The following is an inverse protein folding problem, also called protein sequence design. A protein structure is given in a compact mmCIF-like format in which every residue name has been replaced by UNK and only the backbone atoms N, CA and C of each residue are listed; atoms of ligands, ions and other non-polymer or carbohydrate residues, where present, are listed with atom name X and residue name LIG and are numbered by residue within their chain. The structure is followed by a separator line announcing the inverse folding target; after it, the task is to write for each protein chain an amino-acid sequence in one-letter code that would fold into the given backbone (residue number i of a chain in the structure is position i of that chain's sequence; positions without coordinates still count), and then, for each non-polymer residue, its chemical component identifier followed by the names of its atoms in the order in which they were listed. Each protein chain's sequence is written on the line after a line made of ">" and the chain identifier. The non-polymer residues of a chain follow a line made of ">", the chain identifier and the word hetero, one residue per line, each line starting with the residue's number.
data_IF_190335685378
#
_entry.id   IF_190335685378
#
_cell.length_a   1.000
_cell.length_b   1.000
_cell.length_c   1.000
_cell.angle_alpha   90.00
_cell.angle_beta   90.00
_cell.angle_gamma   90.00
#
_symmetry.space_group_name_H-M   'P 1'
#
loop_
_entity.id
_entity.type
_entity.pdbx_description
1 polymer ?
#
# COMPACT_ATOMS: atom_id res chain seq x y z
N UNK A 1 4.15 4.15 -10.29
CA UNK A 1 5.35 3.23 -10.68
C UNK A 1 6.62 4.23 -11.10
N UNK A 2 7.89 4.12 -11.12
CA UNK A 2 9.08 4.99 -10.84
C UNK A 2 10.29 3.91 -11.13
N UNK A 3 10.60 4.58 -12.46
CA UNK A 3 11.63 3.80 -13.51
C UNK A 3 13.28 4.58 -13.24
N UNK A 4 13.03 5.68 -12.50
CA UNK A 4 14.20 6.38 -12.01
C UNK A 4 14.49 7.20 -12.57
N UNK A 5 13.91 8.01 -13.86
CA UNK A 5 13.69 9.33 -14.46
C UNK A 5 11.97 9.33 -14.87
N UNK A 6 11.12 8.41 -14.44
CA UNK A 6 9.85 8.98 -15.05
C UNK A 6 8.85 8.33 -13.84
N UNK A 7 8.08 9.17 -13.38
CA UNK A 7 7.24 8.61 -12.38
C UNK A 7 5.76 8.56 -13.19
N UNK A 8 4.85 7.25 -13.15
CA UNK A 8 3.41 6.91 -13.52
C UNK A 8 2.60 6.84 -12.60
N UNK A 9 1.32 6.81 -12.72
CA UNK A 9 0.11 7.04 -12.22
C UNK A 9 -0.97 6.29 -13.12
N UNK A 10 -1.79 4.90 -12.46
CA UNK A 10 -2.41 4.31 -12.87
C UNK A 10 -3.83 3.93 -12.32
N UNK A 11 -4.84 4.30 -12.98
CA UNK A 11 -6.09 4.53 -12.57
C UNK A 11 -7.08 3.53 -13.29
N UNK A 12 -7.48 2.65 -12.28
CA UNK A 12 -8.34 1.31 -13.75
C UNK A 12 -7.44 0.85 -14.41
N UNK A 13 -6.00 0.22 -13.76
CA UNK A 13 -5.21 -0.29 -14.88
C UNK A 13 -5.01 0.17 -15.91
N UNK A 14 -4.90 1.69 -16.27
CA UNK A 14 -5.13 2.85 -17.23
C UNK A 14 -3.96 3.56 -17.26
N UNK A 15 -2.92 3.60 -17.69
CA UNK A 15 -1.87 5.27 -17.70
C UNK A 15 -2.96 6.43 -17.33
N UNK A 16 -3.03 7.25 -16.71
CA UNK A 16 -3.46 8.72 -16.09
C UNK A 16 -2.42 9.51 -16.35
N UNK A 17 -1.70 9.28 -16.01
CA UNK A 17 -0.64 10.56 -15.92
C UNK A 17 1.26 9.82 -16.20
N UNK A 18 1.52 10.87 -16.77
CA UNK A 18 3.39 10.51 -16.45
C UNK A 18 4.03 12.14 -16.57
N UNK A 19 5.15 11.69 -15.99
CA UNK A 19 6.24 13.02 -15.46
C UNK A 19 7.58 12.91 -15.42
N UNK A 20 8.49 13.56 -16.33
CA UNK A 20 10.19 12.73 -16.24
C UNK A 20 10.24 14.42 -14.84
N UNK A 21 10.58 13.15 -13.78
CA UNK A 21 11.26 14.10 -12.87
C UNK A 21 12.79 13.86 -12.19
N UNK A 22 12.92 12.76 -13.20
CA UNK A 22 14.75 12.41 -12.56
C UNK A 22 14.77 11.71 -11.18
N UNK A 23 15.70 11.49 -11.04
CA UNK A 23 16.54 11.05 -9.18
C UNK A 23 15.48 11.86 -8.61
N UNK A 24 14.59 11.22 -7.43
CA UNK A 24 14.20 11.25 -6.03
C UNK A 24 15.25 11.48 -4.71
N UNK A 25 14.50 12.10 -3.93
CA UNK A 25 15.16 12.07 -2.49
C UNK A 25 14.61 11.58 -1.87
N UNK A 26 14.94 10.61 -1.22
CA UNK A 26 14.51 9.53 -0.28
C UNK A 26 13.95 10.38 1.37
N UNK A 27 13.30 10.56 1.71
CA UNK A 27 13.30 11.06 3.35
C UNK A 27 13.59 9.56 3.77
N UNK A 28 14.18 9.59 4.61
CA UNK A 28 14.96 8.64 5.35
C UNK A 28 14.03 8.32 7.17
N UNK A 29 13.43 9.42 7.16
CA UNK A 29 13.25 10.16 8.81
C UNK A 29 11.73 10.30 9.30
N UNK A 30 10.93 10.34 8.09
CA UNK A 30 9.34 9.98 8.29
C UNK A 30 8.69 9.08 8.14
N UNK A 31 7.83 8.72 9.10
CA UNK A 31 7.12 7.63 9.04
C UNK A 31 5.98 7.63 7.67
N UNK A 32 6.11 6.37 7.34
CA UNK A 32 5.40 6.30 5.87
C UNK A 32 3.76 5.97 6.94
N UNK A 33 2.98 6.80 6.67
CA UNK A 33 1.48 7.12 6.86
C UNK A 33 0.16 6.45 6.39
N UNK A 34 -1.03 6.07 6.46
CA UNK A 34 -1.49 4.81 5.50
C UNK A 34 -2.67 5.67 5.87
N UNK A 35 -3.18 6.79 5.26
CA UNK A 35 -4.62 7.02 5.21
C UNK A 35 -4.42 8.23 6.41
N UNK A 36 -3.58 8.81 6.30
CA UNK A 36 -3.34 10.31 7.07
C UNK A 36 -2.05 10.85 6.78
N UNK A 37 -1.83 12.10 7.31
CA UNK A 37 -0.80 13.03 7.01
C UNK A 37 0.08 13.46 8.63
N UNK A 38 1.00 13.90 8.10
CA UNK A 38 1.50 14.33 9.65
C UNK A 38 1.47 15.77 9.95
N UNK A 39 1.06 16.74 10.76
CA UNK A 39 0.54 17.82 10.56
C UNK A 39 1.91 18.32 12.04
N UNK A 40 3.00 18.79 11.75
CA UNK A 40 4.28 18.82 12.70
C UNK A 40 4.61 17.88 13.33
N UNK A 41 4.45 17.31 14.78
CA UNK A 41 4.53 15.96 15.18
C UNK A 41 3.70 14.79 15.55
N UNK A 42 2.54 15.73 15.05
CA UNK A 42 0.89 14.83 15.46
C UNK A 42 0.38 14.57 13.77
N UNK A 43 -0.18 13.10 13.96
CA UNK A 43 -1.00 12.33 12.75
C UNK A 43 -2.54 13.18 12.92
N UNK A 44 -2.81 13.44 11.48
CA UNK A 44 -3.62 14.53 10.88
C UNK A 44 -4.45 14.41 9.81
N UNK A 45 -5.66 15.04 9.70
CA UNK A 45 -5.79 14.53 8.07
C UNK A 45 -6.42 13.68 8.01
N UNK A 46 -7.26 12.93 8.79
CA UNK A 46 -7.39 11.71 8.40
C UNK A 46 -8.60 11.18 6.58
N UNK A 47 -8.26 10.28 5.68
CA UNK A 47 -8.44 9.65 4.92
C UNK A 47 -9.93 9.34 5.19
N UNK A 48 -11.11 10.47 4.79
CA UNK A 48 -12.67 9.63 4.73
C UNK A 48 -12.74 8.73 3.55
N UNK A 49 -12.08 7.74 3.58
CA UNK A 49 -12.84 6.46 2.37
C UNK A 49 -12.16 5.56 3.14
N UNK A 50 -12.12 4.53 2.27
CA UNK A 50 -11.74 2.82 2.14
C UNK A 50 -10.71 2.69 1.02
N UNK A 51 -9.33 2.14 2.08
CA UNK A 51 -8.29 1.66 1.30
C UNK A 51 -8.31 0.02 1.67
N UNK A 52 -7.66 -0.34 0.70
CA UNK A 52 -7.63 -2.15 0.75
C UNK A 52 -6.80 -2.44 -0.02
N UNK A 53 -5.54 -3.22 0.14
CA UNK A 53 -4.74 -3.90 -0.92
C UNK A 53 -3.26 -3.40 -0.82
N UNK A 54 -3.35 -2.30 -0.02
CA UNK A 54 -2.23 -1.00 0.00
C UNK A 54 -0.83 -1.91 0.01
N UNK A 55 -0.09 -1.89 -1.05
CA UNK A 55 1.33 -2.44 -1.61
C UNK A 55 2.55 -1.72 -1.99
N UNK A 56 3.42 -1.73 -1.72
CA UNK A 56 4.59 -1.46 -2.02
C UNK A 56 5.91 -2.26 -2.72
N UNK A 57 6.36 -1.87 -3.86
CA UNK A 57 7.50 -2.84 -4.18
C UNK A 57 8.81 -1.90 -4.37
N UNK A 58 10.05 -3.04 -4.37
CA UNK A 58 11.07 -2.58 -4.41
C UNK A 58 11.58 -2.49 -5.85
N UNK A 59 10.84 -2.51 -6.37
CA UNK A 59 11.05 -2.38 -8.41
C UNK A 59 10.29 -1.66 -8.71
N UNK A 60 10.01 -1.49 -10.14
CA UNK A 60 9.18 -0.30 -11.10
C UNK A 60 8.20 -1.63 -11.09
N UNK A 61 7.06 -1.48 -11.53
CA UNK A 61 5.53 -2.34 -12.37
C UNK A 61 5.72 -1.43 -13.62
N UNK A 62 5.81 -2.74 -14.53
CA UNK A 62 5.54 -3.00 -15.65
C UNK A 62 4.08 -3.16 -16.35
N UNK A 63 3.65 -2.28 -18.01
CA UNK A 63 2.07 -2.56 -17.73
C UNK A 63 1.51 -4.31 -17.27
N UNK A 64 2.07 -4.75 -17.96
CA UNK A 64 2.41 -6.64 -17.18
C UNK A 64 2.17 -6.57 -16.14
N UNK A 65 2.84 -6.23 -15.22
CA UNK A 65 2.26 -6.28 -13.80
C UNK A 65 1.07 -5.75 -13.53
N UNK A 66 0.78 -4.35 -13.72
CA UNK A 66 -0.26 -3.55 -13.59
C UNK A 66 -1.76 -4.39 -13.67
N UNK A 67 -1.84 -4.85 -15.18
CA UNK A 67 -2.54 -5.88 -15.32
C UNK A 67 -2.91 -7.51 -14.62
N UNK A 68 -1.87 -8.28 -14.23
CA UNK A 68 -1.68 -8.91 -13.19
C UNK A 68 -2.06 -8.51 -11.93
N UNK A 69 -1.54 -7.38 -11.54
CA UNK A 69 -1.99 -7.10 -10.15
C UNK A 69 -4.00 -6.53 -10.10
N UNK A 70 -4.37 -5.94 -11.25
CA UNK A 70 -5.77 -5.99 -11.06
C UNK A 70 -6.62 -7.22 -11.10
N UNK A 71 -5.77 -8.10 -11.59
CA UNK A 71 -6.43 -9.33 -12.18
C UNK A 71 -6.67 -10.62 -10.51
N UNK A 72 -5.44 -10.24 -9.92
CA UNK A 72 -5.24 -11.23 -9.04
C UNK A 72 -4.41 -11.08 -7.55
N UNK A 73 -4.84 -9.38 -7.50
CA UNK A 73 -4.59 -8.53 -6.81
C UNK A 73 -2.86 -9.08 -5.84
N UNK A 74 -2.18 -8.39 -5.33
CA UNK A 74 -1.08 -8.20 -4.83
C UNK A 74 0.39 -9.72 -4.59
N UNK A 75 -0.81 -10.93 -3.80
CA UNK A 75 -0.22 -12.12 -3.95
C UNK A 75 -0.06 -12.93 -4.41
N UNK A 76 -1.84 -12.71 -5.58
CA UNK A 76 -2.10 -13.72 -6.16
C UNK A 76 -1.60 -14.12 -7.64
N UNK A 77 0.04 -13.48 -8.01
CA UNK A 77 0.50 -14.27 -9.43
C UNK A 77 2.20 -13.81 -8.58
N UNK A 78 2.78 -14.91 -9.00
CA UNK A 78 4.26 -14.98 -8.79
C UNK A 78 5.26 -14.19 -9.00
N UNK A 79 4.82 -13.01 -10.20
CA UNK A 79 5.59 -12.06 -10.47
C UNK A 79 5.42 -10.94 -9.93
N UNK A 80 4.12 -10.69 -9.59
CA UNK A 80 4.02 -9.56 -8.08
C UNK A 80 4.28 -10.16 -7.07
N UNK A 81 5.05 -10.90 -6.62
CA UNK A 81 5.76 -11.17 -5.36
C UNK A 81 7.36 -11.03 -5.44
N UNK A 82 8.05 -11.00 -6.63
CA UNK A 82 9.19 -10.27 -6.63
C UNK A 82 9.37 -8.77 -6.41
N UNK A 83 9.94 -8.50 -5.47
CA UNK A 83 10.28 -7.15 -5.00
C UNK A 83 9.01 -6.83 -4.56
N UNK A 84 8.28 -7.17 -4.03
CA UNK A 84 6.81 -7.25 -3.02
C UNK A 84 7.42 -6.79 -1.29
N UNK A 85 7.65 -5.38 -1.04
CA UNK A 85 8.72 -5.00 0.39
C UNK A 85 7.47 -4.97 1.12
N UNK A 86 6.23 -4.43 0.77
CA UNK A 86 5.15 -4.40 2.45
C UNK A 86 3.83 -4.88 1.23
N UNK A 87 2.47 -5.46 2.19
CA UNK A 87 1.63 -5.55 1.98
C UNK A 87 1.04 -5.56 3.41
N UNK A 88 -0.45 -4.79 3.17
CA UNK A 88 -1.37 -4.64 4.50
C UNK A 88 -2.66 -4.76 3.52
N UNK A 89 -3.28 -6.01 3.95
CA UNK A 89 -4.64 -6.46 3.64
C UNK A 89 -5.58 -5.78 4.65
N UNK A 90 -5.84 -4.37 4.53
CA UNK A 90 -6.90 -3.74 5.13
C UNK A 90 -8.48 -4.13 4.65
N UNK A 91 -9.34 -4.70 5.51
CA UNK A 91 -10.56 -4.93 5.45
C UNK A 91 -11.15 -4.61 6.47
N UNK A 92 -11.92 -3.35 6.52
CA UNK A 92 -13.50 -3.21 7.67
C UNK A 92 -14.65 -4.02 6.45
N UNK A 93 -14.89 -4.86 7.55
CA UNK A 93 -16.24 -5.47 7.77
C UNK A 93 -17.02 -4.63 8.06
N UNK A 94 -17.97 -4.60 6.96
CA UNK A 94 -19.59 -4.04 7.16
C UNK A 94 -20.20 -4.67 8.29
N UNK A 95 -20.24 -3.68 9.78
CA UNK A 95 -20.99 -4.38 11.37
C UNK A 95 -22.34 -4.95 10.86
N UNK A 96 -22.54 -6.00 10.90
CA UNK A 96 -23.97 -6.74 10.43
C UNK A 96 -24.38 -5.48 11.87
N UNK A 97 -25.57 -5.63 11.13
CA UNK A 97 -26.62 -4.20 12.59
C UNK A 97 -26.62 -4.88 13.67
N UNK A 98 -26.79 -6.04 14.22
CA UNK A 98 -26.67 -6.65 15.75
C UNK A 98 -25.41 -6.99 16.67
N UNK A 99 -23.97 -6.08 16.34
CA UNK A 99 -23.28 -6.19 17.07
C UNK A 99 -22.14 -6.93 17.59
N UNK A 100 -22.10 -8.38 16.84
CA UNK A 100 -21.55 -9.51 16.86
C UNK A 100 -20.26 -9.55 16.41
N UNK A 101 -19.68 -8.79 15.80
CA UNK A 101 -18.70 -8.09 14.85
C UNK A 101 -17.14 -9.25 15.57
N UNK A 102 -16.73 -10.41 15.73
CA UNK A 102 -15.66 -10.80 16.00
C UNK A 102 -14.29 -9.82 14.70
N UNK A 103 -13.55 -9.09 15.43
CA UNK A 103 -12.34 -8.32 14.45
C UNK A 103 -11.96 -9.28 13.95
N UNK A 104 -11.86 -9.43 12.28
CA UNK A 104 -10.98 -9.84 11.45
C UNK A 104 -8.95 -8.80 11.56
N UNK A 105 -8.70 -9.87 12.04
CA UNK A 105 -7.16 -9.82 11.70
C UNK A 105 -6.46 -9.17 10.76
N UNK A 106 -6.43 -7.37 10.77
CA UNK A 106 -5.68 -6.52 9.68
C UNK A 106 -4.67 -7.06 9.50
N UNK A 107 -4.03 -8.59 9.16
CA UNK A 107 -2.60 -8.96 8.62
C UNK A 107 -1.76 -7.82 8.00
N UNK A 108 -0.52 -7.54 8.58
CA UNK A 108 0.35 -6.81 7.68
C UNK A 108 1.18 -7.72 7.47
N UNK A 109 1.65 -8.27 6.41
CA UNK A 109 2.52 -9.29 5.93
C UNK A 109 3.48 -8.57 5.65
N UNK A 110 4.48 -8.31 6.43
CA UNK A 110 5.73 -7.51 5.78
C UNK A 110 6.88 -8.67 5.36
N UNK A 111 7.08 -8.69 4.09
CA UNK A 111 8.03 -9.78 3.40
C UNK A 111 8.92 -9.20 3.29
N UNK A 112 9.79 -8.49 4.15
CA UNK A 112 11.56 -8.01 4.30
C UNK A 112 11.69 -8.19 6.00
N UNK A 113 12.46 -9.20 6.41
CA UNK A 113 12.71 -9.71 7.52
C UNK A 113 12.79 -8.94 8.56
N UNK A 114 12.00 -8.41 8.62
CA UNK A 114 11.94 -7.52 10.25
C UNK A 114 10.14 -7.87 10.63
N UNK A 115 9.68 -8.22 11.44
CA UNK A 115 8.72 -8.35 12.41
C UNK A 115 8.69 -7.03 12.78
N UNK A 116 7.24 -6.16 12.31
CA UNK A 116 6.68 -5.11 12.91
C UNK A 116 6.75 -5.23 14.51
N UNK A 117 7.56 -5.03 15.25
CA UNK A 117 6.87 -4.92 16.90
C UNK A 117 5.24 -4.65 17.12
N UNK A 118 4.46 -5.89 17.39
CA UNK A 118 3.24 -6.11 17.69
C UNK A 118 2.64 -5.00 17.97
N UNK A 119 1.42 -4.37 17.58
CA UNK A 119 0.67 -3.70 17.96
C UNK A 119 0.14 -4.44 19.26
N UNK A 120 0.67 -4.30 20.35
CA UNK A 120 -0.41 -4.57 21.45
C UNK A 120 -1.34 -3.72 21.78
N UNK A 121 -2.46 -3.77 21.49
CA UNK A 121 -3.79 -3.52 21.57
C UNK A 121 -4.12 -2.77 23.35
N UNK A 122 -4.48 -1.36 22.85
CA UNK A 122 -5.37 -1.20 24.98
C UNK A 122 -6.52 -1.21 24.35
#
# INVERSE_FOLDING_TARGET
>A
TYEGETMRVYVDSRLSAQVACGAQKADTTTPVLLGADLCGYATAHHFEGYLSEVSIWARCLDVTDIRLLAQHGPTGHAALLDGLACYWCLYQRTETPNGAGRAAHSTALVHNGARAPGVVGL
#
